data_IF_815162152406
#
_entry.id   IF_815162152406
#
_cell.length_a   1.000
_cell.length_b   1.000
_cell.length_c   1.000
_cell.angle_alpha   90.00
_cell.angle_beta   90.00
_cell.angle_gamma   90.00
#
_symmetry.space_group_name_H-M   'P 1'
#
loop_
_entity.id
_entity.type
_entity.pdbx_description
1 polymer ?
#
# COMPACT_ATOMS: atom_id res chain seq x y z
N UNK A 1 -12.97 12.85 -2.51
CA UNK A 1 -12.65 11.28 -2.63
C UNK A 1 -10.87 11.60 -3.49
N UNK A 2 -9.56 11.71 -3.31
CA UNK A 2 -8.34 12.29 -4.07
C UNK A 2 -7.85 10.80 -4.85
N UNK A 3 -6.93 10.62 -5.76
CA UNK A 3 -6.80 9.84 -5.65
C UNK A 3 -4.75 9.59 -6.56
N UNK A 4 -3.85 9.29 -5.83
CA UNK A 4 -2.40 10.03 -5.84
C UNK A 4 -1.79 8.71 -6.41
N UNK A 5 -1.36 8.95 -7.79
CA UNK A 5 -0.23 8.47 -8.31
C UNK A 5 0.79 8.54 -7.75
N UNK A 6 2.11 7.55 -7.66
CA UNK A 6 3.24 7.71 -6.83
C UNK A 6 3.93 7.06 -8.32
N UNK A 7 4.40 7.90 -9.28
CA UNK A 7 4.91 7.17 -10.26
C UNK A 7 6.89 7.55 -10.48
N UNK A 8 7.47 7.00 -11.14
CA UNK A 8 9.25 7.43 -11.24
C UNK A 8 9.22 6.41 -12.09
N UNK A 9 10.51 6.73 -13.36
CA UNK A 9 10.88 5.89 -14.50
C UNK A 9 12.24 5.25 -13.73
N UNK A 10 12.95 5.55 -12.57
CA UNK A 10 13.53 4.66 -12.31
C UNK A 10 13.26 3.77 -11.04
N UNK A 11 14.21 2.78 -10.62
CA UNK A 11 14.15 1.77 -9.46
C UNK A 11 14.79 2.90 -8.42
N UNK A 12 14.54 2.66 -7.17
CA UNK A 12 15.32 2.90 -5.93
C UNK A 12 15.09 4.36 -5.73
N UNK A 13 14.21 5.15 -6.56
CA UNK A 13 13.85 7.01 -5.71
C UNK A 13 13.33 7.09 -4.47
N UNK A 14 13.02 5.84 -3.81
CA UNK A 14 12.02 5.94 -3.14
C UNK A 14 10.79 6.31 -3.23
N UNK A 15 10.18 5.56 -4.06
CA UNK A 15 8.62 6.10 -4.06
C UNK A 15 8.10 5.16 -2.85
N UNK A 16 7.96 3.92 -2.82
CA UNK A 16 7.55 3.19 -1.85
C UNK A 16 7.71 3.48 0.05
N UNK A 17 8.69 4.48 0.23
CA UNK A 17 9.14 5.03 1.31
C UNK A 17 8.50 6.44 1.55
N UNK A 18 8.25 7.16 0.13
CA UNK A 18 7.45 8.57 0.03
C UNK A 18 5.86 8.04 0.37
N UNK A 19 5.57 7.02 -0.27
CA UNK A 19 4.04 6.41 0.07
C UNK A 19 3.65 5.97 1.47
N UNK A 20 4.53 5.42 2.07
CA UNK A 20 4.24 5.05 3.62
C UNK A 20 4.44 6.09 5.13
N UNK A 21 5.20 7.44 4.47
CA UNK A 21 5.28 8.77 5.00
C UNK A 21 4.05 9.23 5.03
N UNK A 22 4.04 9.56 3.85
CA UNK A 22 3.01 10.50 2.98
C UNK A 22 1.43 10.34 4.11
N UNK A 23 0.81 8.83 3.83
CA UNK A 23 0.03 7.97 4.32
C UNK A 23 0.09 8.43 6.12
N UNK A 24 1.23 8.00 6.51
CA UNK A 24 1.26 8.44 8.23
C UNK A 24 0.98 9.36 8.47
N UNK A 25 1.90 10.34 8.07
CA UNK A 25 1.43 11.92 8.00
C UNK A 25 -0.04 12.47 7.65
N UNK A 26 -0.55 12.15 7.04
CA UNK A 26 -2.14 12.15 6.40
C UNK A 26 -3.25 11.24 7.45
N UNK A 27 -2.86 10.51 7.90
CA UNK A 27 -2.97 9.76 8.94
C UNK A 27 -3.23 10.58 9.91
N UNK A 28 -2.34 10.95 10.63
CA UNK A 28 -1.90 11.83 11.42
C UNK A 28 -2.71 13.17 11.68
N UNK A 29 -3.30 13.95 10.30
CA UNK A 29 -3.96 14.95 10.46
C UNK A 29 -5.69 14.73 10.69
N UNK A 30 -5.62 13.49 10.73
CA UNK A 30 -6.63 13.23 10.38
C UNK A 30 -7.99 12.71 9.24
N UNK A 31 -6.97 12.47 8.47
CA UNK A 31 -7.32 11.88 6.98
C UNK A 31 -7.59 10.51 7.00
N UNK A 32 -8.67 10.03 6.44
CA UNK A 32 -8.78 8.55 6.31
C UNK A 32 -7.80 8.49 4.98
N UNK A 33 -6.96 7.20 5.13
CA UNK A 33 -5.78 7.12 3.94
C UNK A 33 -5.57 5.63 3.77
N UNK A 34 -5.91 5.19 2.76
CA UNK A 34 -6.12 3.96 1.94
C UNK A 34 -4.84 3.95 1.32
N UNK A 35 -3.93 2.84 1.37
CA UNK A 35 -1.95 2.83 0.39
C UNK A 35 -2.49 1.83 -0.04
N UNK A 36 -1.62 1.57 -1.55
CA UNK A 36 -2.31 0.20 -2.60
C UNK A 36 -0.89 0.25 -2.86
N UNK A 37 -0.12 -1.12 -2.98
CA UNK A 37 1.08 -1.43 -3.40
C UNK A 37 0.93 -1.57 -4.79
N UNK A 38 1.03 -1.14 -6.15
CA UNK A 38 0.82 -0.87 -7.58
C UNK A 38 2.31 -1.87 -7.88
N UNK A 39 3.19 -2.16 -7.36
CA UNK A 39 4.07 -3.17 -7.99
C UNK A 39 3.89 -4.47 -7.49
N UNK A 40 3.31 -5.01 -8.78
CA UNK A 40 2.73 -6.49 -8.38
C UNK A 40 4.08 -7.09 -8.59
N UNK A 41 5.23 -7.22 -9.15
CA UNK A 41 6.46 -8.09 -9.30
C UNK A 41 7.14 -8.26 -8.32
N UNK A 42 7.36 -6.57 -7.27
CA UNK A 42 7.95 -7.19 -6.08
C UNK A 42 7.65 -6.03 -5.07
N UNK A 43 6.42 -6.55 -3.98
CA UNK A 43 5.91 -5.69 -3.76
C UNK A 43 6.47 -5.26 -2.34
N UNK A 44 7.06 -3.61 -2.06
CA UNK A 44 7.92 -3.56 -0.72
C UNK A 44 7.19 -2.81 0.36
N UNK A 45 5.32 -2.17 0.06
CA UNK A 45 5.05 -1.25 0.96
C UNK A 45 4.52 -2.24 2.34
N UNK A 46 4.13 -3.15 2.91
CA UNK A 46 2.97 -4.03 3.01
C UNK A 46 4.74 -4.18 4.54
N UNK A 47 5.60 -4.69 3.85
CA UNK A 47 7.26 -4.81 4.90
C UNK A 47 7.57 -3.61 5.39
N UNK A 48 7.53 -2.00 4.90
CA UNK A 48 7.68 -0.95 5.05
C UNK A 48 7.33 -0.56 6.41
N UNK A 49 5.63 -0.83 6.06
CA UNK A 49 4.66 -1.05 7.22
C UNK A 49 4.66 -2.13 8.27
N UNK A 50 5.47 -2.87 8.56
CA UNK A 50 5.68 -3.56 9.16
C UNK A 50 4.45 -5.03 9.47
N UNK A 51 3.80 -5.17 8.31
CA UNK A 51 3.41 -6.09 7.96
C UNK A 51 4.11 -7.49 6.62
N UNK A 52 4.65 -8.38 7.66
CA UNK A 52 5.31 -8.63 7.26
C UNK A 52 4.89 -10.17 6.33
N UNK A 53 3.61 -10.84 6.48
CA UNK A 53 3.05 -11.95 5.91
C UNK A 53 1.72 -11.80 5.96
N UNK A 54 1.40 -11.08 4.92
CA UNK A 54 -0.38 -10.73 4.55
C UNK A 54 -0.87 -12.67 4.08
N UNK A 55 -2.27 -13.06 4.75
CA UNK A 55 -2.33 -14.06 4.15
C UNK A 55 -2.92 -14.39 2.80
N UNK A 56 -3.79 -12.84 2.49
CA UNK A 56 -4.64 -12.88 0.96
C UNK A 56 -3.88 -11.30 0.76
N UNK A 57 -3.37 -11.42 -0.39
CA UNK A 57 -3.18 -10.26 -1.13
C UNK A 57 -3.79 -9.51 -2.22
N UNK A 58 -3.30 -8.49 -2.78
CA UNK A 58 -3.85 -7.71 -4.20
C UNK A 58 -3.87 -8.93 -4.97
N UNK A 59 -2.73 -9.58 -5.25
CA UNK A 59 -2.86 -10.73 -6.45
C UNK A 59 -3.52 -11.64 -5.96
N UNK A 60 -4.54 -12.28 -5.15
CA UNK A 60 -5.58 -12.67 -5.04
C UNK A 60 -7.06 -11.98 -5.27
N UNK A 61 -7.38 -11.20 -4.96
CA UNK A 61 -8.23 -10.09 -5.74
C UNK A 61 -8.09 -10.15 -7.04
N UNK A 62 -6.82 -9.72 -7.52
CA UNK A 62 -6.54 -9.53 -9.41
C UNK A 62 -6.99 -11.07 -9.72
N UNK A 63 -6.51 -11.70 -9.02
CA UNK A 63 -6.91 -13.51 -9.76
C UNK A 63 -8.19 -13.86 -9.46
N UNK A 64 -9.20 -12.75 -9.05
CA UNK A 64 -10.99 -13.35 -8.70
C UNK A 64 -10.80 -14.31 -7.88
N UNK A 65 -9.54 -14.62 -6.90
CA UNK A 65 -9.95 -15.93 -5.58
C UNK A 65 -10.69 -15.53 -4.50
N UNK A 66 -10.29 -14.14 -4.21
CA UNK A 66 -10.76 -13.70 -2.87
C UNK A 66 -11.41 -11.81 -3.41
N UNK A 67 -12.38 -11.59 -2.30
CA UNK A 67 -12.88 -10.41 -1.97
C UNK A 67 -11.93 -9.50 -1.60
N UNK A 68 -11.56 -8.06 -2.32
CA UNK A 68 -10.95 -7.19 -1.84
C UNK A 68 -10.95 -6.86 -0.80
N UNK A 69 -11.80 -6.67 0.64
CA UNK A 69 -12.10 -6.12 1.47
C UNK A 69 -11.00 -6.53 2.23
N UNK A 70 -10.79 -8.77 1.63
CA UNK A 70 -10.04 -9.74 2.45
C UNK A 70 -8.80 -9.22 2.64
N UNK A 71 -8.20 -8.28 1.31
CA UNK A 71 -6.89 -7.71 1.10
C UNK A 71 -6.44 -6.83 1.75
N UNK A 72 -7.49 -6.15 2.41
CA UNK A 72 -6.99 -5.02 3.36
C UNK A 72 -6.44 -5.21 4.70
N UNK A 73 -5.80 -4.21 5.07
CA UNK A 73 -5.11 -4.43 6.60
C UNK A 73 -4.76 -3.13 6.96
N UNK A 74 -5.69 -3.16 8.47
CA UNK A 74 -5.48 -1.67 9.06
C UNK A 74 -4.62 -1.86 9.49
N UNK A 75 -3.33 -0.76 9.67
CA UNK A 75 -2.35 -0.17 9.87
C UNK A 75 -2.68 0.64 11.65
N UNK A 76 -2.08 0.13 12.80
CA UNK A 76 -2.51 0.94 14.17
C UNK A 76 -2.01 2.16 14.54
N UNK A 77 -1.18 2.73 13.18
CA UNK A 77 -1.03 4.17 12.80
C UNK A 77 -1.15 5.05 12.11
#
# INVERSE_FOLDING_TARGET
MALIGIVSGKGGVGKTTLVANLASSLTGLGYDVTVVDANLTTPHLGLQLGLSLAPITLHDVLKGKEDVFKAVYYHPF
#
